data_IF_280597438304
#
_entry.id   IF_280597438304
#
_cell.length_a   1.000
_cell.length_b   1.000
_cell.length_c   1.000
_cell.angle_alpha   90.00
_cell.angle_beta   90.00
_cell.angle_gamma   90.00
#
_symmetry.space_group_name_H-M   'P 1'
#
loop_
_entity.id
_entity.type
_entity.pdbx_description
1 polymer ?
#
# COMPACT_ATOMS: atom_id res chain seq x y z
N UNK A 1 -4.47 -20.91 14.72
CA UNK A 1 -5.72 -19.62 14.18
C UNK A 1 -6.40 -20.51 12.67
N UNK A 2 -7.60 -20.89 12.47
CA UNK A 2 -8.31 -21.55 11.16
C UNK A 2 -8.96 -20.22 10.17
N UNK A 3 -8.56 -20.36 8.72
CA UNK A 3 -8.65 -19.28 7.82
C UNK A 3 -9.95 -20.04 7.43
N UNK A 4 -11.08 -18.88 7.20
CA UNK A 4 -11.93 -19.66 5.87
C UNK A 4 -12.14 -18.60 4.96
N UNK A 5 -11.87 -19.48 3.82
CA UNK A 5 -11.95 -18.39 2.45
C UNK A 5 -13.37 -19.08 1.92
N UNK A 6 -13.67 -17.42 1.65
CA UNK A 6 -14.70 -17.20 0.98
C UNK A 6 -14.81 -16.77 -0.86
N UNK A 7 -15.65 -17.42 -1.32
CA UNK A 7 -15.09 -16.71 -3.08
C UNK A 7 -15.87 -15.47 -3.46
N UNK A 8 -14.92 -14.29 -3.69
CA UNK A 8 -15.40 -13.24 -4.29
C UNK A 8 -16.79 -13.13 -4.25
N UNK A 9 -17.72 -14.23 -5.84
CA UNK A 9 -18.76 -14.29 -5.73
C UNK A 9 -19.74 -14.49 -5.13
N UNK A 10 -19.39 -14.82 -3.74
CA UNK A 10 -20.23 -15.41 -2.25
C UNK A 10 -20.40 -14.08 -1.31
N UNK A 11 -19.67 -13.17 -1.71
CA UNK A 11 -19.69 -12.06 -0.47
C UNK A 11 -20.90 -10.60 -0.94
N UNK A 12 -22.08 -10.23 -0.55
CA UNK A 12 -22.88 -9.39 -0.97
C UNK A 12 -22.57 -8.28 -0.86
N UNK A 13 -21.79 -7.62 -0.24
CA UNK A 13 -21.26 -6.57 -0.22
C UNK A 13 -20.32 -5.90 -1.39
N UNK A 14 -19.46 -7.10 -2.03
CA UNK A 14 -18.76 -6.46 -3.35
C UNK A 14 -20.03 -6.20 -4.50
N UNK A 15 -19.20 -4.97 -4.81
CA UNK A 15 -20.12 -5.21 -6.45
C UNK A 15 -19.68 -5.63 -7.41
N UNK A 16 -20.81 -5.73 -8.62
CA UNK A 16 -20.32 -6.64 -9.24
C UNK A 16 -19.17 -6.17 -10.15
N UNK A 17 -18.74 -4.74 -10.35
CA UNK A 17 -17.21 -4.61 -10.88
C UNK A 17 -16.19 -5.10 -10.02
N UNK A 18 -16.10 -5.34 -8.74
CA UNK A 18 -15.71 -5.97 -8.00
C UNK A 18 -14.68 -7.15 -8.37
N UNK A 19 -16.11 -7.57 -8.17
CA UNK A 19 -16.09 -9.30 -8.34
C UNK A 19 -15.47 -9.57 -9.71
N UNK A 20 -16.17 -8.93 -10.59
CA UNK A 20 -15.68 -9.03 -12.02
C UNK A 20 -14.37 -8.59 -12.49
N UNK A 21 -13.49 -7.93 -11.66
CA UNK A 21 -12.16 -7.52 -10.90
C UNK A 21 -11.20 -8.39 -10.93
N UNK A 22 -11.69 -9.26 -10.00
CA UNK A 22 -11.31 -10.04 -9.20
C UNK A 22 -11.38 -11.63 -9.94
N UNK A 23 -12.08 -11.56 -10.59
CA UNK A 23 -12.55 -12.77 -11.20
C UNK A 23 -12.15 -12.61 -13.15
N UNK A 24 -11.29 -11.76 -13.37
CA UNK A 24 -10.92 -11.61 -14.70
C UNK A 24 -11.43 -11.61 -15.87
N UNK A 25 -12.39 -10.77 -15.59
CA UNK A 25 -13.80 -10.71 -16.41
C UNK A 25 -13.45 -9.98 -17.87
N UNK A 26 -13.39 -10.79 -19.28
CA UNK A 26 -12.93 -10.86 -20.23
C UNK A 26 -13.22 -9.02 -20.58
N UNK A 27 -14.95 -8.89 -20.42
CA UNK A 27 -15.12 -7.09 -20.42
C UNK A 27 -14.37 -5.79 -19.52
N UNK A 28 -13.26 -6.98 -18.83
CA UNK A 28 -12.55 -5.73 -17.76
C UNK A 28 -11.18 -5.48 -18.39
N UNK A 29 -11.24 -6.45 -19.14
CA UNK A 29 -9.41 -6.53 -20.08
C UNK A 29 -9.00 -5.51 -20.70
N UNK A 30 -9.83 -4.12 -21.29
CA UNK A 30 -9.15 -2.96 -22.23
C UNK A 30 -9.15 -2.14 -20.50
N UNK A 31 -9.22 -2.51 -19.82
CA UNK A 31 -9.41 -1.24 -18.59
C UNK A 31 -7.89 -1.36 -17.37
N UNK A 32 -7.42 -2.35 -17.93
CA UNK A 32 -6.05 -2.34 -17.12
C UNK A 32 -4.98 -3.36 -17.86
N UNK A 33 -3.60 -3.10 -17.44
CA UNK A 33 -2.57 -3.51 -17.96
C UNK A 33 -2.34 -4.91 -17.86
N UNK A 34 -2.44 -5.15 -16.55
CA UNK A 34 -1.82 -6.83 -15.97
C UNK A 34 -2.90 -7.55 -15.54
N UNK A 35 -2.81 -8.43 -15.23
CA UNK A 35 -3.86 -9.39 -14.07
C UNK A 35 -3.40 -9.07 -13.02
N UNK A 36 -4.38 -9.40 -11.93
CA UNK A 36 -3.79 -9.19 -10.34
C UNK A 36 -3.43 -10.88 -10.05
N UNK A 37 -2.17 -11.11 -10.59
CA UNK A 37 -1.45 -12.31 -10.81
C UNK A 37 -0.07 -12.22 -10.34
N UNK A 38 0.37 -13.49 -9.71
CA UNK A 38 1.70 -13.32 -9.59
C UNK A 38 2.68 -13.22 -10.49
N UNK A 39 2.27 -13.93 -11.72
CA UNK A 39 2.73 -14.34 -12.59
C UNK A 39 2.80 -12.89 -13.85
N UNK A 40 2.28 -11.85 -13.41
CA UNK A 40 2.07 -10.89 -14.13
C UNK A 40 3.05 -10.15 -14.12
N UNK A 41 3.64 -10.15 -12.41
CA UNK A 41 5.12 -9.31 -12.10
C UNK A 41 6.32 -9.10 -13.02
N UNK A 42 6.36 -10.31 -14.09
CA UNK A 42 7.51 -10.43 -14.87
C UNK A 42 7.98 -9.49 -15.93
N UNK A 43 6.35 -8.89 -16.16
CA UNK A 43 6.01 -8.14 -17.44
C UNK A 43 6.14 -6.71 -16.26
N UNK A 44 5.54 -6.69 -15.26
CA UNK A 44 5.33 -5.57 -14.58
C UNK A 44 6.99 -5.11 -14.41
N UNK A 45 7.76 -6.27 -14.00
CA UNK A 45 9.35 -5.69 -13.32
C UNK A 45 10.25 -4.87 -14.59
N UNK A 46 10.01 -6.11 -15.96
CA UNK A 46 10.69 -5.78 -16.87
C UNK A 46 10.41 -3.74 -17.19
N UNK A 47 8.80 -3.92 -17.52
CA UNK A 47 7.97 -2.21 -17.57
C UNK A 47 8.47 -1.21 -16.92
N UNK A 48 9.30 -1.96 -15.55
CA UNK A 48 9.45 -1.00 -14.63
C UNK A 48 11.22 -0.59 -14.31
N UNK A 49 12.28 -1.61 -14.74
CA UNK A 49 13.37 -1.76 -15.24
C UNK A 49 13.72 -0.52 -16.39
N UNK A 50 12.73 -0.16 -17.45
CA UNK A 50 12.88 0.46 -18.42
C UNK A 50 12.69 2.33 -18.02
N UNK A 51 11.97 1.87 -16.51
CA UNK A 51 11.58 3.39 -16.09
C UNK A 51 12.25 4.18 -15.54
N UNK A 52 13.11 5.44 -15.91
CA UNK A 52 14.13 6.17 -14.88
C UNK A 52 13.95 6.56 -14.20
N UNK A 53 14.46 6.30 -12.80
CA UNK A 53 13.98 6.86 -11.76
C UNK A 53 14.99 7.59 -11.36
N UNK A 54 15.25 8.77 -10.51
CA UNK A 54 16.36 8.94 -9.78
C UNK A 54 16.47 8.76 -8.29
N UNK A 55 17.03 7.32 -8.15
CA UNK A 55 17.02 6.43 -6.75
C UNK A 55 17.97 6.95 -5.63
N UNK A 56 18.95 7.65 -6.03
CA UNK A 56 19.56 8.82 -4.89
C UNK A 56 18.74 9.72 -4.60
N UNK A 57 18.22 10.36 -5.16
CA UNK A 57 17.59 11.26 -5.03
C UNK A 57 16.17 10.71 -3.77
N UNK A 58 15.42 9.71 -4.24
CA UNK A 58 13.88 8.76 -3.63
C UNK A 58 15.04 8.63 -2.15
N UNK A 59 16.06 7.63 -2.45
CA UNK A 59 17.11 7.51 -1.11
C UNK A 59 17.36 8.66 0.17
N UNK A 60 17.79 9.60 -0.63
CA UNK A 60 18.13 10.46 0.42
C UNK A 60 17.11 11.63 1.11
N UNK A 61 16.14 11.74 0.23
CA UNK A 61 14.83 12.22 0.74
C UNK A 61 14.30 11.61 1.63
N UNK A 62 14.16 9.81 1.73
CA UNK A 62 13.62 9.46 2.51
C UNK A 62 14.31 9.02 3.80
N UNK A 63 15.80 9.09 3.58
CA UNK A 63 16.45 9.32 4.82
C UNK A 63 16.23 10.06 5.46
N UNK A 64 16.10 11.58 5.09
CA UNK A 64 16.22 12.56 5.64
C UNK A 64 14.45 12.49 6.67
N UNK A 65 13.76 12.39 5.84
CA UNK A 65 12.23 12.45 6.38
C UNK A 65 12.37 11.19 7.73
N UNK A 66 13.02 10.03 7.35
CA UNK A 66 12.81 9.03 8.05
C UNK A 66 13.76 9.52 9.43
N UNK A 67 14.77 10.17 9.26
CA UNK A 67 15.53 10.76 10.57
C UNK A 67 15.08 11.05 11.69
N UNK A 68 14.05 11.80 11.38
CA UNK A 68 13.42 12.66 12.43
C UNK A 68 12.31 11.52 13.28
N UNK A 69 12.13 10.25 12.96
CA UNK A 69 11.45 9.25 13.98
C UNK A 69 12.62 8.99 14.81
N UNK A 70 12.07 8.18 16.12
CA UNK A 70 12.86 7.80 16.67
C UNK A 70 13.05 5.96 16.67
N UNK A 71 14.22 5.46 17.34
CA UNK A 71 14.96 4.14 16.72
C UNK A 71 13.35 2.94 16.87
N UNK A 72 12.58 3.42 17.64
CA UNK A 72 11.53 2.33 18.19
C UNK A 72 10.40 2.69 17.44
N UNK A 73 10.26 3.87 16.36
CA UNK A 73 9.12 4.09 15.37
C UNK A 73 9.32 4.13 13.96
N UNK A 74 9.32 4.43 13.53
CA UNK A 74 9.13 4.61 11.43
C UNK A 74 10.98 4.57 11.60
N UNK A 75 11.77 5.29 12.47
CA UNK A 75 12.85 5.23 12.33
C UNK A 75 14.26 4.04 12.18
N UNK A 76 13.21 2.76 12.64
CA UNK A 76 13.65 1.16 13.28
C UNK A 76 14.76 0.90 11.85
N UNK A 77 16.02 0.13 13.04
CA UNK A 77 16.59 -0.15 11.78
C UNK A 77 16.40 -0.72 10.21
N UNK A 78 14.64 -1.56 10.20
CA UNK A 78 14.24 -2.03 9.25
C UNK A 78 13.83 -1.62 8.28
N UNK A 79 13.12 -0.15 8.73
CA UNK A 79 12.23 0.74 7.58
C UNK A 79 14.00 1.29 7.07
N UNK A 80 14.95 1.41 7.89
CA UNK A 80 16.34 2.04 7.23
C UNK A 80 17.09 1.45 6.02
N UNK A 81 16.67 -0.28 6.57
CA UNK A 81 18.03 -0.87 5.60
C UNK A 81 16.94 -0.87 4.36
N UNK A 82 15.57 -0.82 4.73
CA UNK A 82 14.28 -0.87 3.23
C UNK A 82 14.62 0.24 2.64
N UNK A 83 14.95 1.26 3.17
CA UNK A 83 15.19 2.26 2.53
C UNK A 83 16.51 2.55 1.42
N UNK A 84 17.67 2.20 1.75
CA UNK A 84 18.95 1.44 1.77
C UNK A 84 19.12 1.24 0.37
N UNK A 85 17.86 -0.24 0.56
CA UNK A 85 17.84 -1.10 -0.63
C UNK A 85 17.05 -0.34 -2.37
N UNK A 86 16.42 0.73 -1.65
CA UNK A 86 15.50 1.56 -2.71
C UNK A 86 16.83 2.04 -4.13
N UNK A 87 18.66 2.39 -3.71
CA UNK A 87 19.25 2.57 -4.41
C UNK A 87 19.47 1.81 -5.38
N UNK A 88 19.29 0.29 -5.11
CA UNK A 88 19.84 -0.88 -5.94
C UNK A 88 18.63 -0.80 -6.79
N UNK A 89 18.98 -1.31 -8.52
CA UNK A 89 18.44 -0.97 -9.61
C UNK A 89 17.30 -1.61 -9.49
N UNK A 90 17.79 -3.32 -9.10
CA UNK A 90 16.64 -4.34 -9.07
C UNK A 90 15.54 -4.03 -7.58
N UNK A 91 15.36 -3.08 -7.17
CA UNK A 91 14.85 -2.65 -6.32
C UNK A 91 13.50 -2.30 -6.63
N UNK A 92 12.36 -2.56 -5.94
CA UNK A 92 11.09 -1.93 -6.68
C UNK A 92 10.01 -2.01 -5.23
N UNK A 93 9.03 -0.89 -5.47
CA UNK A 93 8.19 -0.33 -4.71
C UNK A 93 6.97 -1.64 -4.37
N UNK A 94 5.68 -1.81 -3.70
CA UNK A 94 4.78 -1.95 -4.08
C UNK A 94 4.47 -1.27 -2.80
N UNK A 95 3.34 -0.11 -3.88
CA UNK A 95 2.42 0.78 -2.80
C UNK A 95 1.29 0.76 -2.84
N UNK A 96 0.57 1.00 -1.26
CA UNK A 96 -0.58 1.31 -0.86
C UNK A 96 -0.77 3.08 -0.51
N UNK A 97 -2.06 3.38 -0.93
CA UNK A 97 -1.99 4.83 -0.32
C UNK A 97 -3.21 4.79 0.86
N UNK A 98 -3.81 5.82 1.73
CA UNK A 98 -4.71 6.03 2.64
C UNK A 98 -4.54 7.55 2.48
N UNK A 99 -5.74 8.29 2.97
CA UNK A 99 -5.52 9.77 3.80
C UNK A 99 -5.32 9.09 5.31
N UNK A 100 -4.68 10.69 6.21
CA UNK A 100 -4.79 10.51 7.62
C UNK A 100 -5.79 9.88 8.04
N UNK A 101 -6.26 8.93 8.84
CA UNK A 101 -7.27 9.15 10.07
C UNK A 101 -6.93 8.52 11.40
N UNK A 102 -7.69 9.23 12.06
CA UNK A 102 -7.72 9.08 13.47
C UNK A 102 -8.11 8.01 13.95
N UNK A 103 -7.25 7.55 14.92
CA UNK A 103 -6.87 6.24 15.51
C UNK A 103 -6.78 5.17 14.39
N UNK A 104 -6.02 5.20 13.21
CA UNK A 104 -5.57 3.89 12.38
C UNK A 104 -6.67 3.82 11.75
N UNK A 105 -8.32 4.94 11.72
CA UNK A 105 -9.81 4.67 11.04
C UNK A 105 -9.88 2.53 10.82
N UNK A 106 -10.86 2.90 9.99
CA UNK A 106 -11.63 1.63 9.16
C UNK A 106 -10.58 0.45 9.52
N UNK A 107 -10.82 -0.77 9.65
CA UNK A 107 -10.24 -1.74 9.82
C UNK A 107 -9.04 -2.14 8.58
N UNK A 108 -9.60 -1.65 7.50
CA UNK A 108 -9.14 -2.00 6.08
C UNK A 108 -7.77 -1.23 5.73
N UNK A 109 -8.06 0.37 6.80
CA UNK A 109 -6.58 0.46 6.32
C UNK A 109 -5.59 0.03 7.10
N UNK A 110 -5.32 -0.91 8.14
CA UNK A 110 -4.35 -2.05 8.48
C UNK A 110 -4.22 -2.82 7.64
N UNK A 111 -6.12 -3.44 7.04
CA UNK A 111 -5.78 -4.75 6.12
C UNK A 111 -4.67 -4.28 4.82
N UNK A 112 -4.79 -3.03 4.41
CA UNK A 112 -4.09 -2.35 3.11
C UNK A 112 -2.61 -2.82 3.33
N UNK A 113 -1.81 -2.18 4.76
CA UNK A 113 -1.04 -1.90 4.78
C UNK A 113 0.01 -3.44 4.94
N UNK A 114 -1.02 -4.63 5.47
CA UNK A 114 -0.44 -6.08 5.78
C UNK A 114 -0.92 -6.44 4.27
N UNK A 115 -1.56 -6.48 3.64
CA UNK A 115 -1.56 -7.19 2.12
C UNK A 115 -0.46 -6.92 1.61
N UNK A 116 0.24 -5.45 2.13
CA UNK A 116 1.20 -4.91 0.65
C UNK A 116 2.55 -5.87 1.16
N UNK A 117 2.73 -5.27 2.32
CA UNK A 117 3.92 -6.48 3.09
C UNK A 117 4.02 -7.96 2.86
N UNK A 118 2.64 -8.97 3.48
CA UNK A 118 2.44 -10.07 2.54
C UNK A 118 2.81 -10.18 0.78
N UNK A 119 2.28 -9.15 -0.27
CA UNK A 119 2.68 -9.12 -1.03
C UNK A 119 4.03 -9.38 -1.65
N UNK A 120 4.92 -8.14 -0.91
CA UNK A 120 5.94 -8.16 -0.79
C UNK A 120 7.18 -9.42 -0.81
N UNK A 121 6.25 -9.84 0.79
CA UNK A 121 7.06 -11.26 0.90
C UNK A 121 6.86 -12.38 -0.41
N UNK A 122 5.79 -12.42 -0.62
CA UNK A 122 5.57 -13.57 -1.62
C UNK A 122 6.30 -13.03 -3.60
N UNK A 123 6.26 -11.91 -3.43
CA UNK A 123 7.44 -11.54 -4.74
C UNK A 123 8.73 -11.74 -4.50
N UNK A 124 9.09 -11.29 -3.22
CA UNK A 124 10.74 -11.98 -2.98
C UNK A 124 10.79 -13.17 -3.10
N UNK A 125 9.97 -13.98 -2.37
CA UNK A 125 10.21 -15.61 -2.93
C UNK A 125 10.08 -16.21 -3.95
N UNK A 126 8.91 -15.43 -5.19
CA UNK A 126 8.93 -15.40 -6.49
C UNK A 126 9.82 -15.66 -7.58
N UNK A 127 10.64 -14.28 -6.77
CA UNK A 127 11.26 -13.27 -7.64
C UNK A 127 12.58 -13.58 -6.97
N UNK A 128 13.66 -14.31 -6.61
CA UNK A 128 14.52 -14.07 -5.83
C UNK A 128 16.05 -13.14 -6.10
N UNK A 129 16.13 -12.91 -7.60
CA UNK A 129 17.03 -11.93 -8.11
C UNK A 129 16.60 -10.61 -7.76
N UNK A 130 14.88 -9.88 -7.11
CA UNK A 130 14.85 -8.63 -7.56
C UNK A 130 14.60 -8.61 -5.70
N UNK A 131 14.27 -7.46 -4.87
CA UNK A 131 13.44 -6.91 -4.04
C UNK A 131 12.13 -5.94 -4.14
N UNK A 132 11.46 -6.39 -3.35
CA UNK A 132 10.09 -5.33 -3.17
C UNK A 132 10.06 -5.04 -1.75
N UNK A 133 10.14 -3.80 -2.00
CA UNK A 133 9.73 -2.56 -0.69
C UNK A 133 8.17 -2.40 -0.54
N UNK A 134 7.20 -2.70 0.55
CA UNK A 134 6.68 -2.42 1.14
C UNK A 134 6.24 -0.83 1.32
N UNK A 135 5.62 0.24 0.55
CA UNK A 135 5.94 1.45 0.96
C UNK A 135 4.12 1.62 1.25
N UNK A 136 3.53 2.29 2.56
CA UNK A 136 2.85 2.89 2.10
C UNK A 136 2.59 4.36 2.26
N UNK A 137 1.67 5.42 1.09
CA UNK A 137 2.25 6.74 1.69
C UNK A 137 0.27 7.07 2.51
N UNK A 138 0.87 8.30 3.30
CA UNK A 138 0.29 8.98 4.05
C UNK A 138 -0.62 10.10 2.52
N UNK A 139 -1.88 9.52 2.04
CA UNK A 139 -2.43 11.21 1.83
C UNK A 139 -2.57 12.25 2.17
N UNK A 140 -1.81 12.70 2.96
CA UNK A 140 -1.78 13.75 3.60
C UNK A 140 -1.86 15.25 2.69
N UNK A 141 -1.30 14.82 1.64
CA UNK A 141 -1.37 16.61 0.61
C UNK A 141 -3.63 16.71 0.78
N UNK A 142 -4.20 15.95 0.82
CA UNK A 142 -5.85 16.22 0.95
C UNK A 142 -6.23 17.13 1.79
N UNK A 143 -6.78 18.02 1.40
CA UNK A 143 -7.35 19.16 2.27
C UNK A 143 -8.86 18.90 2.86
N UNK A 144 -9.49 17.79 2.66
CA UNK A 144 -10.66 16.78 3.24
C UNK A 144 -10.58 16.68 4.29
N UNK A 145 -10.59 17.62 5.95
CA UNK A 145 -10.52 17.32 7.19
C UNK A 145 -11.88 16.99 7.59
N UNK A 146 -12.43 16.99 6.68
CA UNK A 146 -14.30 16.28 7.27
C UNK A 146 -14.21 15.26 7.01
N UNK A 147 -13.53 14.24 5.99
CA UNK A 147 -13.11 12.62 6.04
C UNK A 147 -12.65 12.50 6.98
N UNK A 148 -12.25 12.76 7.54
CA UNK A 148 -10.78 12.58 8.87
C UNK A 148 -10.74 12.23 9.74
N UNK A 149 -12.02 13.64 10.33
CA UNK A 149 -12.41 14.40 12.01
C UNK A 149 -12.71 13.60 12.82
N UNK A 150 -13.50 12.39 12.17
CA UNK A 150 -14.49 11.36 12.99
C UNK A 150 -14.06 10.04 13.19
N UNK A 151 -14.36 9.59 13.68
CA UNK A 151 -14.44 7.74 13.87
C UNK A 151 -15.60 7.72 14.61
N UNK A 152 -15.93 6.18 14.74
CA UNK A 152 -16.66 5.28 14.96
C UNK A 152 -16.40 4.38 16.14
N UNK A 153 -16.61 4.49 17.35
CA UNK A 153 -16.03 3.35 18.51
C UNK A 153 -17.55 3.14 18.88
N UNK A 154 -17.59 1.67 19.13
CA UNK A 154 -18.42 1.05 19.58
C UNK A 154 -20.37 1.55 18.98
N UNK A 155 -20.55 1.86 17.89
CA UNK A 155 -21.23 2.28 17.14
C UNK A 155 -22.07 3.91 17.11
N UNK A 156 -20.51 4.46 17.94
CA UNK A 156 -20.99 5.83 18.36
C UNK A 156 -20.26 6.73 17.34
N UNK A 157 -20.41 7.84 16.36
CA UNK A 157 -19.83 8.52 15.92
C UNK A 157 -18.68 9.63 16.88
N UNK A 158 -17.76 9.87 16.86
CA UNK A 158 -16.99 10.41 17.69
C UNK A 158 -15.92 11.85 16.90
N UNK A 159 -16.18 13.27 16.73
CA UNK A 159 -15.94 13.84 15.80
C UNK A 159 -14.97 15.21 16.55
N UNK A 160 -14.19 15.08 16.04
CA UNK A 160 -12.74 16.66 16.46
C UNK A 160 -13.52 17.70 15.84
N UNK A 161 -14.19 18.31 16.58
CA UNK A 161 -14.63 20.14 16.20
C UNK A 161 -13.75 20.70 16.38
N UNK A 162 -12.36 20.83 15.88
CA UNK A 162 -11.44 22.23 15.69
C UNK A 162 -11.88 23.09 14.36
N UNK A 163 -11.66 24.51 15.28
CA UNK A 163 -11.45 25.72 14.50
C UNK A 163 -10.37 26.08 13.27
N UNK A 164 -9.40 25.28 13.27
CA UNK A 164 -8.04 25.13 12.86
C UNK A 164 -8.29 24.49 11.41
N UNK A 165 -7.97 25.36 10.60
CA UNK A 165 -8.23 25.13 9.25
C UNK A 165 -6.75 24.24 8.52
N UNK A 166 -6.41 22.89 7.89
CA UNK A 166 -5.29 23.10 7.22
C UNK A 166 -4.59 23.70 5.83
#
# INVERSE_FOLDING_TARGET
>A
MQVYRIPFSQVPQLSSRDVAYATQDERLRPFYVHPPKLEAFAEVIAQREAFQTDRQLLVDTLREQYATFGPTEAGDATAQSQIERLSAPKTFTLVTAHQPSLFTGPLYFVIKILSTINLSRQLNEAYPDYHFVPLFVMGGEDHDFAEVNHLHLFGKRIEWENEEGG
#
